data_IF_128763105130
#
_entry.id   IF_128763105130
#
_cell.length_a   1.000
_cell.length_b   1.000
_cell.length_c   1.000
_cell.angle_alpha   90.00
_cell.angle_beta   90.00
_cell.angle_gamma   90.00
#
_symmetry.space_group_name_H-M   'P 1'
#
loop_
_entity.id
_entity.type
_entity.pdbx_description
1 polymer ?
#
# COMPACT_ATOMS: atom_id res chain seq x y z
N UNK A 1 34.62 -2.57 0.56
CA UNK A 1 33.16 -3.14 0.41
C UNK A 1 32.34 -3.11 -1.05
N UNK A 2 32.24 -4.28 -1.46
CA UNK A 2 31.47 -4.19 -2.88
C UNK A 2 30.22 -4.03 -2.39
N UNK A 3 29.45 -3.07 -3.38
CA UNK A 3 27.74 -2.69 -3.10
C UNK A 3 27.15 -3.81 -3.45
N UNK A 4 25.87 -3.46 -2.48
CA UNK A 4 25.19 -4.94 -2.74
C UNK A 4 24.21 -4.65 -4.16
N UNK A 5 24.35 -6.33 -4.61
CA UNK A 5 23.07 -5.96 -5.50
C UNK A 5 21.67 -6.23 -5.13
N UNK A 6 20.47 -6.70 -6.13
CA UNK A 6 19.42 -6.66 -6.08
C UNK A 6 19.11 -7.78 -5.49
N UNK A 7 19.91 -8.75 -5.96
CA UNK A 7 19.25 -10.63 -5.90
C UNK A 7 20.34 -10.95 -4.55
N UNK A 8 21.51 -9.83 -4.13
CA UNK A 8 21.70 -10.56 -2.56
C UNK A 8 21.16 -9.82 -1.70
N UNK A 9 20.32 -8.39 -1.93
CA UNK A 9 19.59 -7.46 -0.61
C UNK A 9 18.28 -8.88 -1.09
N UNK A 10 17.57 -9.18 -1.62
CA UNK A 10 16.34 -9.89 -2.25
C UNK A 10 16.63 -11.29 -1.12
N UNK A 11 17.48 -11.62 -1.39
CA UNK A 11 18.27 -13.14 -0.70
C UNK A 11 18.23 -13.02 0.71
N UNK A 12 18.60 -12.19 0.70
CA UNK A 12 19.44 -11.44 2.73
C UNK A 12 17.82 -11.39 3.33
N UNK A 13 16.84 -10.76 2.58
CA UNK A 13 15.58 -10.20 2.95
C UNK A 13 14.60 -11.55 3.38
N UNK A 14 14.21 -12.01 2.08
CA UNK A 14 13.29 -12.88 2.26
C UNK A 14 14.35 -14.08 3.18
N UNK A 15 14.70 -13.97 3.88
CA UNK A 15 15.68 -14.87 5.01
C UNK A 15 15.32 -14.38 6.80
N UNK A 16 14.55 -13.09 6.75
CA UNK A 16 14.57 -12.15 7.47
C UNK A 16 13.23 -13.15 8.12
N UNK A 17 13.08 -13.15 9.47
CA UNK A 17 11.88 -13.08 10.35
C UNK A 17 10.65 -12.38 10.03
N UNK A 18 9.51 -12.60 9.67
CA UNK A 18 8.15 -12.04 9.07
C UNK A 18 8.21 -10.88 9.68
N UNK A 19 8.57 -10.52 11.29
CA UNK A 19 8.30 -9.03 11.72
C UNK A 19 9.57 -7.72 10.77
N UNK A 20 10.53 -8.33 10.87
CA UNK A 20 11.63 -7.59 10.02
C UNK A 20 11.90 -8.20 8.99
N UNK A 21 11.03 -8.33 8.02
CA UNK A 21 10.68 -8.29 6.80
C UNK A 21 9.44 -7.33 6.46
N UNK A 22 8.84 -6.88 6.87
CA UNK A 22 7.52 -6.24 7.14
C UNK A 22 8.30 -4.66 7.44
N UNK A 23 9.17 -4.80 8.73
CA UNK A 23 9.84 -3.52 9.14
C UNK A 23 10.95 -2.92 7.87
N UNK A 24 11.68 -3.78 7.22
CA UNK A 24 12.40 -3.44 6.12
C UNK A 24 11.54 -2.65 5.07
N UNK A 25 10.67 -3.67 4.77
CA UNK A 25 9.92 -3.00 3.42
C UNK A 25 9.13 -1.88 3.82
N UNK A 26 8.80 -1.57 4.80
CA UNK A 26 8.04 -0.13 5.59
C UNK A 26 9.46 1.08 5.12
N UNK A 27 10.39 0.80 6.04
CA UNK A 27 12.05 1.74 6.01
C UNK A 27 12.10 2.15 4.68
N UNK A 28 12.49 0.81 3.63
CA UNK A 28 12.68 1.64 2.27
C UNK A 28 11.59 1.87 1.28
N UNK A 29 10.30 1.85 1.96
CA UNK A 29 9.68 2.52 1.19
C UNK A 29 9.41 4.29 1.68
N UNK A 30 9.50 4.16 2.55
CA UNK A 30 9.45 5.65 3.50
C UNK A 30 10.66 6.14 2.92
N UNK A 31 11.80 5.99 2.26
CA UNK A 31 13.27 6.22 2.15
C UNK A 31 13.45 6.99 0.80
N UNK A 32 12.17 6.51 -0.05
CA UNK A 32 12.00 6.86 -1.37
C UNK A 32 12.08 8.20 -1.50
N UNK A 33 12.37 9.00 -2.70
CA UNK A 33 12.10 10.25 -2.80
C UNK A 33 10.17 10.05 -3.24
N UNK A 34 9.41 10.99 -2.54
CA UNK A 34 8.47 11.56 -3.62
C UNK A 34 7.89 11.18 -4.91
N UNK A 35 9.02 11.59 -5.80
CA UNK A 35 9.04 11.35 -7.50
C UNK A 35 9.60 9.60 -8.14
N UNK A 36 9.61 8.57 -7.06
CA UNK A 36 10.53 7.46 -7.04
C UNK A 36 9.16 6.62 -7.40
N UNK A 37 8.09 7.22 -7.42
CA UNK A 37 6.87 6.64 -7.58
C UNK A 37 6.87 6.00 -9.39
N UNK A 38 6.47 5.29 -9.80
CA UNK A 38 6.50 4.62 -10.95
C UNK A 38 5.08 5.15 -11.78
N UNK A 39 4.49 5.77 -13.17
CA UNK A 39 3.17 6.01 -13.28
C UNK A 39 2.72 4.87 -13.14
N UNK A 40 1.28 5.82 -12.94
CA UNK A 40 0.14 5.01 -12.89
C UNK A 40 -0.42 4.10 -14.22
N UNK A 41 -1.02 2.82 -13.98
CA UNK A 41 -0.73 2.37 -15.87
C UNK A 41 -1.89 2.84 -15.62
N UNK A 42 -2.30 3.05 -17.50
CA UNK A 42 -3.44 3.75 -18.04
C UNK A 42 -5.09 3.13 -17.46
N UNK A 43 -4.91 1.79 -17.09
CA UNK A 43 -6.14 1.26 -16.60
C UNK A 43 -6.41 1.73 -14.88
N UNK A 44 -5.87 1.96 -14.05
CA UNK A 44 -5.38 2.55 -12.93
C UNK A 44 -6.06 4.13 -13.23
N UNK A 45 -5.56 4.95 -14.28
CA UNK A 45 -5.80 6.09 -14.26
C UNK A 45 -7.46 6.02 -14.89
N UNK A 46 -7.74 5.52 -15.72
CA UNK A 46 -9.23 5.23 -17.03
C UNK A 46 -10.21 5.09 -15.18
N UNK A 47 -9.46 4.65 -14.19
CA UNK A 47 -10.63 3.72 -12.76
C UNK A 47 -10.45 5.28 -12.26
N UNK A 48 -9.71 5.64 -11.99
CA UNK A 48 -9.47 6.71 -11.12
C UNK A 48 -10.53 7.99 -11.31
N UNK A 49 -10.71 8.13 -12.49
CA UNK A 49 -10.94 9.36 -13.77
C UNK A 49 -12.86 8.81 -13.41
N UNK A 50 -12.69 7.60 -13.65
CA UNK A 50 -14.20 7.05 -13.91
C UNK A 50 -14.71 6.78 -12.23
N UNK A 51 -14.18 6.66 -11.16
CA UNK A 51 -14.55 7.17 -9.71
C UNK A 51 -14.78 8.20 -9.42
N UNK A 52 -14.04 9.37 -9.73
CA UNK A 52 -14.47 10.53 -9.33
C UNK A 52 -15.10 11.29 -9.82
N UNK A 53 -15.60 11.02 -11.49
CA UNK A 53 -16.77 11.36 -12.10
C UNK A 53 -18.18 10.82 -11.43
N UNK A 54 -18.42 9.54 -10.92
CA UNK A 54 -19.03 8.97 -10.45
C UNK A 54 -19.41 9.35 -9.27
N UNK A 55 -18.78 9.76 -8.41
CA UNK A 55 -18.51 10.66 -6.99
C UNK A 55 -18.79 12.09 -6.93
N UNK A 56 -18.37 12.48 -8.08
CA UNK A 56 -18.89 14.19 -8.12
C UNK A 56 -20.26 14.14 -8.85
N UNK A 57 -20.77 13.64 -9.50
CA UNK A 57 -22.35 13.42 -10.19
C UNK A 57 -23.62 12.83 -9.11
N UNK A 58 -22.89 12.51 -7.91
CA UNK A 58 -23.40 11.63 -6.67
C UNK A 58 -23.91 10.43 -7.43
N UNK A 59 -23.73 9.93 -8.31
CA UNK A 59 -24.15 8.55 -9.02
C UNK A 59 -23.70 7.47 -8.13
N UNK A 60 -22.81 7.35 -6.95
CA UNK A 60 -22.89 6.83 -5.68
C UNK A 60 -22.56 7.06 -4.60
N UNK A 61 -23.23 6.45 -3.56
CA UNK A 61 -23.13 6.64 -2.46
C UNK A 61 -21.48 6.15 -1.45
N UNK A 62 -21.42 7.35 -1.12
CA UNK A 62 -19.97 7.38 0.32
C UNK A 62 -20.64 6.56 1.13
N UNK A 63 -19.71 5.95 2.16
CA UNK A 63 -19.33 5.69 3.72
C UNK A 63 -18.56 7.03 4.31
N UNK A 64 -18.63 7.04 5.26
CA UNK A 64 -17.91 7.55 5.78
C UNK A 64 -16.60 7.41 6.56
N UNK A 65 -15.03 8.21 6.69
CA UNK A 65 -14.18 7.35 7.13
C UNK A 65 -14.11 6.79 8.67
N UNK A 66 -14.78 7.80 9.57
CA UNK A 66 -15.13 6.86 10.61
C UNK A 66 -16.13 5.84 10.30
N UNK A 67 -16.62 5.65 9.55
CA UNK A 67 -17.19 3.58 9.27
C UNK A 67 -16.44 3.19 9.24
N UNK A 68 -15.53 3.46 8.22
CA UNK A 68 -14.69 2.74 7.16
C UNK A 68 -13.45 1.96 8.33
N UNK A 69 -12.92 3.31 9.17
CA UNK A 69 -11.98 2.74 10.16
C UNK A 69 -12.94 1.82 11.29
N UNK A 70 -14.01 2.06 11.76
CA UNK A 70 -14.33 1.44 12.54
C UNK A 70 -14.57 -0.12 12.63
N UNK A 71 -14.93 -0.34 10.94
CA UNK A 71 -15.41 -1.81 10.70
C UNK A 71 -14.11 -2.63 10.56
N UNK A 72 -12.60 -1.64 9.74
CA UNK A 72 -11.53 -2.09 9.57
C UNK A 72 -11.16 -2.62 11.10
N UNK A 73 -11.23 -1.92 12.31
CA UNK A 73 -10.82 -2.35 13.41
C UNK A 73 -11.60 -3.47 13.85
N UNK A 74 -12.36 -3.41 13.94
CA UNK A 74 -13.79 -4.95 13.92
C UNK A 74 -12.93 -5.83 13.83
N UNK A 75 -12.75 -5.89 12.25
CA UNK A 75 -12.23 -7.15 11.61
C UNK A 75 -10.64 -7.76 12.31
N UNK A 76 -9.95 -6.92 12.50
CA UNK A 76 -8.35 -6.74 12.66
C UNK A 76 -8.84 -7.74 13.88
N UNK A 77 -9.42 -6.99 15.38
CA UNK A 77 -10.04 -7.41 16.37
C UNK A 77 -10.36 -8.95 16.30
N UNK A 78 -10.91 -9.30 15.50
CA UNK A 78 -12.23 -10.72 15.10
C UNK A 78 -10.94 -11.59 14.59
N UNK A 79 -9.54 -10.93 14.13
CA UNK A 79 -9.13 -12.42 13.61
C UNK A 79 -7.70 -13.09 14.26
N UNK A 80 -8.31 -11.99 16.24
CA UNK A 80 -6.67 -12.73 16.85
C UNK A 80 -7.78 -13.22 17.74
N UNK A 81 -9.33 -13.97 17.49
CA UNK A 81 -10.07 -15.01 18.08
C UNK A 81 -10.36 -16.55 17.33
#
# INVERSE_FOLDING_TARGET
MSMPTYESVLADATRLPAGDQVRLVKTLWDSLPEDSLPPLSDEWLAEIQRRSAELDSGAVSTVSWEQVRNDALRRATNADR
#
